data_IF_459980737002
#
_entry.id   IF_459980737002
#
_cell.length_a   1.000
_cell.length_b   1.000
_cell.length_c   1.000
_cell.angle_alpha   90.00
_cell.angle_beta   90.00
_cell.angle_gamma   90.00
#
_symmetry.space_group_name_H-M   'P 1'
#
loop_
_entity.id
_entity.type
_entity.pdbx_description
1 polymer ?
#
# COMPACT_ATOMS: atom_id res chain seq x y z
N UNK A 1 -1.09 15.88 4.36
CA UNK A 1 -2.38 16.05 3.53
C UNK A 1 -3.53 16.95 3.73
N UNK A 2 -3.26 16.72 5.28
CA UNK A 2 -3.78 17.67 6.40
C UNK A 2 -3.61 19.60 6.28
N UNK A 3 -2.45 19.77 5.87
CA UNK A 3 -2.05 20.64 4.90
C UNK A 3 -3.10 21.28 3.30
N UNK A 4 -3.13 20.06 2.68
CA UNK A 4 -3.55 20.09 1.37
C UNK A 4 -4.79 20.51 1.35
N UNK A 5 -5.36 20.23 1.75
CA UNK A 5 -7.42 19.92 2.04
C UNK A 5 -7.82 20.55 3.24
N UNK A 6 -7.00 20.98 4.09
CA UNK A 6 -7.36 21.73 5.36
C UNK A 6 -8.98 22.76 5.22
N UNK A 7 -8.71 23.56 3.92
CA UNK A 7 -9.89 24.16 3.90
C UNK A 7 -11.26 23.52 3.43
N UNK A 8 -10.62 22.19 3.27
CA UNK A 8 -12.04 21.29 2.37
C UNK A 8 -12.73 20.74 4.20
N UNK A 9 -12.08 20.68 4.72
CA UNK A 9 -12.30 20.33 6.56
C UNK A 9 -13.09 21.48 7.09
N UNK A 10 -12.85 22.30 6.30
CA UNK A 10 -13.79 23.63 7.36
C UNK A 10 -15.13 23.82 6.56
N UNK A 11 -15.64 22.96 5.59
CA UNK A 11 -16.93 23.01 4.96
C UNK A 11 -17.92 22.43 5.89
N UNK A 12 -19.38 23.13 6.15
CA UNK A 12 -20.10 22.56 7.03
C UNK A 12 -20.74 21.42 6.21
N UNK A 13 -20.90 21.62 4.69
CA UNK A 13 -21.93 20.58 3.91
C UNK A 13 -21.54 20.50 2.75
N UNK A 14 -21.36 19.86 1.88
CA UNK A 14 -20.99 17.98 2.68
C UNK A 14 -19.55 18.78 3.45
N UNK A 15 -19.53 17.80 4.48
CA UNK A 15 -18.39 17.79 5.52
C UNK A 15 -17.58 16.28 4.94
N UNK A 16 -15.85 17.40 5.39
CA UNK A 16 -14.69 16.62 5.00
C UNK A 16 -14.34 15.77 6.23
N UNK A 17 -13.77 15.17 6.27
CA UNK A 17 -13.02 14.33 7.82
C UNK A 17 -11.88 13.43 7.22
N UNK A 18 -10.68 13.67 8.26
CA UNK A 18 -9.35 12.66 8.32
C UNK A 18 -9.45 11.72 9.01
N UNK A 19 -9.40 10.23 8.87
CA UNK A 19 -9.36 9.17 9.36
C UNK A 19 -7.90 8.61 9.07
N UNK A 20 -7.13 8.70 10.53
CA UNK A 20 -5.28 8.35 10.26
C UNK A 20 -5.39 7.06 10.41
N UNK A 21 -4.55 5.81 9.59
CA UNK A 21 -4.49 4.20 10.15
C UNK A 21 -2.73 4.50 10.13
N UNK A 22 -2.01 3.46 10.56
CA UNK A 22 -0.78 2.96 10.15
C UNK A 22 -0.32 3.12 8.75
N UNK A 23 0.12 3.90 7.92
CA UNK A 23 0.64 4.33 6.81
C UNK A 23 -0.31 4.44 5.60
N UNK A 24 -1.80 4.82 6.02
CA UNK A 24 -2.65 5.37 5.06
C UNK A 24 -3.75 6.56 6.13
N UNK A 25 -4.30 7.06 5.18
CA UNK A 25 -4.89 8.26 5.66
C UNK A 25 -6.60 7.69 5.19
N UNK A 26 -7.74 8.00 5.68
CA UNK A 26 -8.83 7.69 4.93
C UNK A 26 -9.61 8.74 4.76
N UNK A 27 -9.95 9.59 3.36
CA UNK A 27 -10.37 11.03 3.77
C UNK A 27 -12.49 10.34 3.25
N UNK A 28 -12.72 11.05 4.28
CA UNK A 28 -14.96 10.94 4.95
C UNK A 28 -15.40 12.34 4.25
N UNK A 29 -15.79 11.72 2.87
CA UNK A 29 -16.83 12.65 2.59
C UNK A 29 -18.39 12.52 3.12
N UNK A 30 -19.07 13.53 3.85
CA UNK A 30 -20.35 13.15 3.91
C UNK A 30 -21.51 14.23 3.76
N UNK A 31 -22.16 14.01 2.47
CA UNK A 31 -23.11 15.04 2.32
C UNK A 31 -24.98 14.62 2.69
N UNK A 32 -25.50 16.13 3.12
CA UNK A 32 -26.98 15.95 3.21
C UNK A 32 -27.88 16.78 2.19
N UNK A 33 -28.73 15.84 1.41
CA UNK A 33 -29.25 16.64 0.69
C UNK A 33 -31.20 16.18 0.84
N UNK A 34 -31.75 17.00 0.00
CA UNK A 34 -33.55 16.46 0.14
C UNK A 34 -33.69 14.87 -1.11
N UNK A 35 -32.36 14.88 -1.68
CA UNK A 35 -32.28 13.45 -2.87
C UNK A 35 -31.41 12.96 -3.06
N UNK A 36 -31.60 11.66 -2.88
CA UNK A 36 -29.72 10.83 -3.08
C UNK A 36 -29.30 11.43 -4.16
N UNK A 37 -29.60 11.89 -5.14
CA UNK A 37 -28.67 12.37 -6.71
C UNK A 37 -28.27 13.58 -5.99
N UNK A 38 -28.87 14.30 -5.72
CA UNK A 38 -28.15 15.65 -5.02
C UNK A 38 -27.42 15.50 -4.18
N UNK A 39 -27.34 14.60 -2.79
CA UNK A 39 -26.23 14.23 -2.07
C UNK A 39 -24.85 13.84 -3.10
N UNK A 40 -25.07 12.73 -3.74
CA UNK A 40 -24.04 12.18 -4.45
C UNK A 40 -23.23 13.86 -5.23
N UNK A 41 -23.99 14.12 -6.06
CA UNK A 41 -23.38 15.16 -7.29
C UNK A 41 -22.81 16.24 -6.07
N UNK A 42 -22.78 16.61 -4.53
CA UNK A 42 -22.01 17.18 -3.85
C UNK A 42 -20.74 16.45 -3.27
N UNK A 43 -21.03 15.28 -2.99
CA UNK A 43 -20.23 14.26 -2.85
C UNK A 43 -19.11 14.19 -3.95
N UNK A 44 -19.68 13.79 -5.15
CA UNK A 44 -18.51 14.07 -6.45
C UNK A 44 -17.49 15.37 -6.75
N UNK A 45 -18.39 16.39 -6.37
CA UNK A 45 -17.57 17.75 -6.27
C UNK A 45 -16.09 17.75 -5.39
N UNK A 46 -16.69 17.56 -4.41
CA UNK A 46 -15.64 17.40 -3.14
C UNK A 46 -14.50 16.11 -3.53
N UNK A 47 -15.09 14.97 -4.06
CA UNK A 47 -14.05 14.33 -4.31
C UNK A 47 -13.12 14.71 -5.95
N UNK A 48 -13.38 15.25 -7.01
CA UNK A 48 -12.42 15.66 -7.82
C UNK A 48 -11.73 16.76 -7.45
N UNK A 49 -12.35 17.65 -6.29
CA UNK A 49 -11.27 18.37 -5.54
C UNK A 49 -10.22 17.44 -5.13
N UNK A 50 -10.36 16.67 -4.57
CA UNK A 50 -9.33 15.95 -3.48
C UNK A 50 -8.70 15.72 -4.45
N UNK A 51 -9.16 14.74 -5.96
CA UNK A 51 -8.64 13.78 -6.85
C UNK A 51 -7.08 14.98 -7.41
N UNK A 52 -7.89 15.97 -7.78
CA UNK A 52 -6.78 17.02 -8.37
C UNK A 52 -5.65 17.79 -7.27
N UNK A 53 -6.03 17.38 -6.11
CA UNK A 53 -5.58 18.01 -4.96
C UNK A 53 -4.01 17.01 -4.28
N UNK A 54 -4.76 15.69 -4.30
CA UNK A 54 -4.06 14.85 -3.55
C UNK A 54 -3.14 13.77 -4.94
N UNK A 55 -4.33 13.79 -6.22
CA UNK A 55 -3.29 12.74 -7.36
C UNK A 55 -2.88 11.54 -7.10
N UNK A 56 -1.98 11.23 -7.28
CA UNK A 56 -1.24 9.73 -6.65
C UNK A 56 -1.19 9.11 -5.09
N UNK A 57 -1.66 10.10 -4.29
CA UNK A 57 -1.62 9.46 -2.92
C UNK A 57 -3.26 8.90 -2.99
N UNK A 58 -3.95 9.20 -3.73
CA UNK A 58 -5.12 8.57 -3.71
C UNK A 58 -5.37 7.41 -4.38
N UNK A 59 -5.50 5.95 -3.75
CA UNK A 59 -4.85 4.38 -3.76
C UNK A 59 -6.67 4.03 -4.58
N UNK A 60 -7.56 4.30 -3.96
CA UNK A 60 -8.72 3.48 -4.16
C UNK A 60 -10.13 4.77 -3.44
N UNK A 61 -11.47 4.22 -4.06
CA UNK A 61 -12.13 5.12 -3.36
C UNK A 61 -13.35 4.28 -2.84
N UNK A 62 -14.43 4.31 -2.10
CA UNK A 62 -15.65 2.94 -1.18
C UNK A 62 -14.77 1.67 -0.74
N UNK A 63 -15.15 0.92 -1.80
CA UNK A 63 -14.54 -0.13 -1.00
C UNK A 63 -13.54 -1.05 -2.00
N UNK A 64 -12.78 -0.17 -2.54
CA UNK A 64 -11.64 -0.32 -3.02
C UNK A 64 -10.37 -0.78 -2.02
N UNK A 65 -10.04 -2.10 -1.70
CA UNK A 65 -8.63 -2.61 -1.01
C UNK A 65 -7.25 -2.21 -1.67
N UNK A 66 -6.75 -1.65 -0.85
CA UNK A 66 -4.88 -1.32 -1.36
C UNK A 66 -4.44 -2.43 -2.62
N UNK A 67 -4.89 -3.87 -1.57
CA UNK A 67 -4.02 -4.85 -2.37
C UNK A 67 -4.90 -5.07 -3.38
N UNK A 68 -6.25 -4.69 -3.78
CA UNK A 68 -7.13 -5.04 -4.65
C UNK A 68 -6.35 -4.08 -6.01
N UNK A 69 -6.27 -2.59 -5.28
CA UNK A 69 -5.62 -1.85 -6.43
C UNK A 69 -4.44 -2.52 -7.20
N UNK A 70 -3.22 -2.88 -6.11
CA UNK A 70 -2.28 -3.69 -6.27
C UNK A 70 -1.78 -4.33 -7.17
N UNK A 71 -3.01 -5.41 -7.24
CA UNK A 71 -2.84 -6.68 -7.74
C UNK A 71 -3.72 -6.62 -9.00
N UNK A 72 -4.95 -5.57 -9.12
CA UNK A 72 -5.61 -5.17 -10.31
C UNK A 72 -4.45 -4.53 -11.66
N UNK A 73 -3.47 -3.37 -10.93
CA UNK A 73 -2.46 -2.74 -11.44
C UNK A 73 -1.81 -3.94 -12.16
N UNK A 74 -0.81 -4.92 -11.41
CA UNK A 74 0.11 -5.98 -12.32
C UNK A 74 -0.59 -6.94 -13.01
N UNK A 75 -1.69 -7.04 -12.44
CA UNK A 75 -2.92 -7.82 -13.79
C UNK A 75 -2.98 -7.46 -14.73
N UNK A 76 -2.73 -5.81 -15.21
CA UNK A 76 -3.27 -4.61 -16.17
C UNK A 76 -2.15 -5.17 -17.03
N UNK A 77 -0.56 -5.30 -16.26
CA UNK A 77 0.40 -5.85 -17.08
C UNK A 77 0.60 -6.87 -17.43
N UNK A 78 0.03 -8.05 -17.38
CA UNK A 78 -0.41 -9.49 -17.27
C UNK A 78 1.13 -9.76 -16.63
N UNK A 79 1.35 -9.48 -15.15
CA UNK A 79 2.61 -9.66 -14.21
C UNK A 79 2.30 -10.79 -13.42
N UNK A 80 3.08 -11.77 -13.11
CA UNK A 80 2.34 -12.63 -11.59
C UNK A 80 3.66 -11.96 -10.43
N UNK A 81 3.12 -12.17 -9.65
CA UNK A 81 3.68 -11.56 -8.53
C UNK A 81 3.47 -12.47 -7.34
N UNK A 82 4.82 -12.30 -6.51
CA UNK A 82 5.29 -12.92 -5.38
C UNK A 82 6.00 -12.44 -4.33
N UNK A 83 5.93 -12.91 -3.26
CA UNK A 83 6.15 -12.05 -2.05
C UNK A 83 7.90 -13.01 -1.26
N UNK A 84 8.70 -12.16 -0.59
CA UNK A 84 9.24 -13.25 0.44
C UNK A 84 9.00 -11.82 1.23
N UNK A 85 9.01 -12.36 2.79
CA UNK A 85 8.81 -11.08 3.65
C UNK A 85 9.67 -11.86 4.78
N UNK A 86 9.97 -11.33 5.96
CA UNK A 86 10.81 -11.49 7.06
C UNK A 86 10.62 -10.37 8.17
N UNK A 87 9.68 -10.84 9.61
CA UNK A 87 9.24 -9.80 10.59
C UNK A 87 8.47 -8.85 10.49
N UNK A 88 7.68 -9.28 9.24
CA UNK A 88 5.82 -9.06 9.43
C UNK A 88 5.18 -9.94 9.09
N UNK A 89 5.33 -11.44 9.79
CA UNK A 89 4.47 -12.11 10.68
C UNK A 89 3.14 -12.94 9.67
N UNK A 90 3.47 -13.32 8.63
CA UNK A 90 3.08 -14.09 7.57
C UNK A 90 1.88 -12.84 6.55
N UNK A 91 1.80 -11.58 7.68
CA UNK A 91 0.54 -10.31 7.26
C UNK A 91 0.40 -10.14 5.75
N UNK A 92 1.62 -9.92 4.93
CA UNK A 92 1.70 -9.45 3.54
C UNK A 92 1.25 -10.27 2.67
N UNK A 93 1.89 -11.91 2.91
CA UNK A 93 1.09 -12.96 1.95
C UNK A 93 -0.55 -12.99 2.04
N UNK A 94 -1.07 -12.93 3.93
CA UNK A 94 -2.05 -13.49 3.92
C UNK A 94 -2.89 -12.65 3.54
N UNK A 95 -2.82 -11.60 3.33
CA UNK A 95 -3.65 -10.17 2.90
C UNK A 95 -3.70 -10.35 0.92
N UNK A 96 -2.50 -10.43 0.14
CA UNK A 96 -2.65 -11.18 -1.19
C UNK A 96 -3.35 -12.48 -1.51
N UNK A 97 -3.11 -13.08 -0.60
CA UNK A 97 -3.72 -14.32 -0.58
C UNK A 97 -4.86 -14.28 -0.31
N UNK A 98 -5.63 -13.34 0.16
CA UNK A 98 -7.00 -13.24 0.41
C UNK A 98 -8.16 -12.25 -0.39
N UNK A 99 -6.88 -11.63 -1.46
CA UNK A 99 -7.60 -11.04 -2.63
C UNK A 99 -7.44 -11.54 -4.06
N UNK A 100 -8.22 -11.67 -4.96
CA UNK A 100 -8.58 -11.89 -6.25
C UNK A 100 -7.51 -11.05 -7.11
N UNK A 101 -6.54 -12.10 -7.51
CA UNK A 101 -5.66 -10.94 -8.65
C UNK A 101 -4.23 -12.22 -8.85
N UNK A 102 -3.16 -11.77 -10.10
CA UNK A 102 -2.28 -12.25 -10.20
C UNK A 102 -1.24 -12.59 -9.26
N UNK A 103 -1.55 -12.94 -7.56
CA UNK A 103 -0.59 -13.37 -6.77
C UNK A 103 -0.70 -15.02 -6.66
N UNK A 104 0.79 -15.17 -7.11
CA UNK A 104 1.24 -16.58 -6.71
C UNK A 104 1.59 -17.85 -5.72
N UNK A 105 1.96 -16.47 -4.61
CA UNK A 105 2.53 -17.20 -3.61
C UNK A 105 3.95 -16.36 -2.96
N UNK A 106 4.34 -17.21 -1.70
CA UNK A 106 5.24 -16.29 -0.72
C UNK A 106 6.06 -17.19 -0.52
N UNK A 107 6.81 -16.89 0.61
CA UNK A 107 7.74 -17.40 1.14
C UNK A 107 8.05 -16.22 2.67
N UNK A 108 7.82 -17.23 4.10
CA UNK A 108 7.73 -16.36 5.01
C UNK A 108 8.97 -17.00 5.74
N UNK A 109 10.40 -16.03 6.08
CA UNK A 109 11.60 -16.06 6.63
C UNK A 109 11.47 -15.83 7.92
N UNK A 110 12.27 -16.74 8.65
CA UNK A 110 12.55 -16.66 10.17
C UNK A 110 13.17 -15.97 10.76
N UNK A 111 14.30 -14.98 9.87
CA UNK A 111 15.20 -14.68 10.49
C UNK A 111 15.03 -12.78 9.20
N UNK A 112 15.23 -11.61 9.98
CA UNK A 112 15.50 -10.31 8.84
C UNK A 112 16.60 -10.57 7.91
N UNK A 113 16.99 -10.09 6.81
CA UNK A 113 17.68 -10.02 5.50
C UNK A 113 18.43 -8.53 5.18
N UNK A 114 19.80 -8.22 5.23
CA UNK A 114 20.11 -6.97 4.82
C UNK A 114 19.77 -7.46 3.52
N UNK A 115 19.78 -5.58 3.01
CA UNK A 115 19.12 -5.27 1.59
C UNK A 115 20.27 -6.02 0.91
N UNK A 116 21.38 -6.49 0.63
CA UNK A 116 22.36 -7.14 -0.61
C UNK A 116 21.89 -8.63 -0.29
N UNK A 117 21.47 -9.51 0.92
CA UNK A 117 20.83 -10.67 0.87
C UNK A 117 19.43 -10.76 0.49
N UNK A 118 18.45 -9.77 0.98
CA UNK A 118 17.30 -9.57 0.13
C UNK A 118 17.13 -10.03 -1.42
N UNK A 119 18.12 -9.10 -2.08
CA UNK A 119 17.75 -8.96 -3.75
C UNK A 119 18.34 -10.52 -4.04
N UNK A 120 19.52 -11.18 -3.15
CA UNK A 120 19.34 -12.42 -3.77
C UNK A 120 18.77 -12.79 -3.33
N UNK A 121 18.25 -13.30 -2.56
CA UNK A 121 17.26 -14.20 -2.27
C UNK A 121 15.85 -14.10 -3.33
N UNK A 122 15.28 -13.19 -3.49
CA UNK A 122 13.82 -12.63 -4.19
C UNK A 122 14.62 -12.71 -6.01
N UNK A 123 15.77 -12.93 -6.28
CA UNK A 123 15.94 -13.21 -7.98
C UNK A 123 16.08 -14.48 -7.88
N UNK A 124 16.46 -15.20 -6.65
CA UNK A 124 16.64 -16.99 -6.98
C UNK A 124 15.50 -17.15 -6.58
N UNK A 125 14.23 -16.45 -6.24
CA UNK A 125 12.94 -17.04 -5.84
C UNK A 125 12.35 -16.34 -7.24
N UNK A 126 12.17 -15.77 -7.86
CA UNK A 126 11.88 -15.49 -9.54
C UNK A 126 12.78 -16.82 -10.13
N UNK A 127 13.44 -16.64 -10.19
CA UNK A 127 14.16 -17.63 -11.75
C UNK A 127 13.84 -19.10 -10.96
N UNK A 128 13.60 -19.63 -9.78
CA UNK A 128 12.68 -20.79 -9.15
C UNK A 128 11.70 -21.54 -9.70
N UNK A 129 10.38 -19.94 -9.65
CA UNK A 129 9.42 -20.33 -9.36
C UNK A 129 9.03 -19.54 -10.81
N UNK A 130 9.51 -18.78 -12.04
CA UNK A 130 9.50 -18.56 -13.04
C UNK A 130 7.67 -17.49 -13.18
N UNK A 131 8.16 -16.22 -12.24
CA UNK A 131 7.00 -15.44 -11.96
C UNK A 131 7.65 -14.24 -12.33
N UNK A 132 7.14 -12.93 -12.79
CA UNK A 132 7.63 -12.03 -13.58
C UNK A 132 8.47 -11.17 -12.43
N UNK A 133 7.46 -10.53 -10.98
CA UNK A 133 7.54 -10.26 -10.12
C UNK A 133 7.87 -10.65 -8.57
N UNK A 134 8.77 -9.99 -8.21
CA UNK A 134 9.19 -10.30 -6.59
C UNK A 134 9.12 -9.51 -5.64
N UNK A 135 8.36 -9.09 -4.72
CA UNK A 135 8.93 -8.31 -3.81
C UNK A 135 9.52 -8.85 -2.46
N UNK A 136 10.59 -8.77 -2.15
CA UNK A 136 11.13 -8.78 -0.77
C UNK A 136 11.02 -7.84 -0.09
N UNK A 137 10.54 -8.02 1.25
CA UNK A 137 10.24 -7.02 2.16
C UNK A 137 10.80 -7.81 3.70
N UNK A 138 11.47 -7.26 4.54
CA UNK A 138 12.19 -7.50 5.92
C UNK A 138 12.10 -6.36 6.69
N UNK A 139 11.95 -6.11 8.05
CA UNK A 139 11.42 -5.55 8.98
C UNK A 139 12.54 -5.78 10.14
N UNK A 140 13.26 -5.11 10.42
CA UNK A 140 14.26 -5.06 11.30
C UNK A 140 14.01 -4.04 12.50
N UNK A 141 13.45 -5.21 13.86
CA UNK A 141 13.27 -4.10 15.04
C UNK A 141 14.41 -3.62 15.69
N UNK A 142 14.23 -1.86 15.93
CA UNK A 142 15.48 -0.87 16.01
C UNK A 142 14.83 -0.40 17.90
N UNK A 143 15.41 0.14 18.45
CA UNK A 143 14.97 1.18 19.81
C UNK A 143 14.54 2.24 20.03
N UNK A 144 14.99 3.01 18.57
CA UNK A 144 14.60 4.36 18.15
C UNK A 144 13.39 4.31 16.92
N UNK A 145 13.63 3.51 16.30
CA UNK A 145 13.18 3.06 14.99
C UNK A 145 13.50 2.36 14.53
N UNK A 146 12.45 1.52 13.63
CA UNK A 146 12.37 0.77 12.58
C UNK A 146 12.70 0.31 11.86
N UNK A 147 13.96 -0.72 10.89
CA UNK A 147 14.00 -0.48 9.75
C UNK A 147 13.27 -1.44 8.75
N UNK A 148 12.93 -1.46 7.63
CA UNK A 148 12.48 -2.02 6.50
C UNK A 148 13.37 -1.95 5.61
N UNK A 149 13.82 -2.68 5.08
CA UNK A 149 14.21 -3.05 3.32
C UNK A 149 13.14 -3.81 2.84
N UNK A 150 13.11 -2.84 1.58
CA UNK A 150 12.19 -3.40 0.71
C UNK A 150 12.60 -3.43 -0.66
N UNK A 151 12.99 -4.53 -1.67
CA UNK A 151 13.59 -5.30 -2.82
C UNK A 151 12.14 -5.07 -3.77
N UNK A 152 12.37 -4.72 -5.62
CA UNK A 152 11.59 -5.29 -5.54
C UNK A 152 12.11 -5.82 -7.55
N UNK A 153 11.84 -6.91 -7.70
CA UNK A 153 12.26 -7.16 -9.04
C UNK A 153 11.01 -7.12 -10.14
N UNK A 154 11.18 -6.54 -10.72
CA UNK A 154 10.11 -6.78 -12.65
C UNK A 154 10.72 -6.86 -13.66
N UNK A 155 9.56 -7.06 -14.65
CA UNK A 155 10.13 -7.24 -16.26
C UNK A 155 10.98 -5.79 -16.49
N UNK A 156 10.46 -4.37 -15.74
CA UNK A 156 11.58 -3.52 -16.30
C UNK A 156 12.26 -3.08 -15.46
N UNK A 157 12.51 -3.76 -13.94
CA UNK A 157 14.23 -3.23 -13.78
C UNK A 157 14.18 -3.65 -12.37
N UNK A 158 15.09 -3.22 -11.22
CA UNK A 158 15.11 -3.73 -9.48
C UNK A 158 15.31 -2.41 -9.02
N UNK A 159 14.43 -1.94 -7.98
CA UNK A 159 14.79 -1.63 -6.71
C UNK A 159 15.40 -1.69 -5.37
N UNK A 160 15.65 -1.07 -4.77
CA UNK A 160 15.34 -1.26 -3.69
C UNK A 160 15.45 0.11 -2.60
N UNK A 161 14.63 0.06 -1.63
CA UNK A 161 13.98 1.25 -1.23
C UNK A 161 14.01 0.62 0.47
N UNK A 162 14.79 1.58 0.95
CA UNK A 162 15.18 1.73 2.39
C UNK A 162 14.20 2.53 3.10
N UNK A 163 13.60 1.86 3.85
CA UNK A 163 12.20 2.81 4.74
C UNK A 163 12.43 2.83 6.36
N UNK A 164 12.29 3.93 7.11
CA UNK A 164 12.22 4.00 8.21
C UNK A 164 11.38 4.30 8.84
N UNK A 165 10.28 3.70 10.06
CA UNK A 165 9.36 3.79 10.81
C UNK A 165 9.89 4.48 12.20
N UNK A 166 9.15 5.20 12.83
CA UNK A 166 9.52 6.05 13.99
C UNK A 166 8.52 5.97 14.70
N UNK A 167 7.28 5.50 14.51
CA UNK A 167 5.80 5.45 14.88
C UNK A 167 5.99 4.15 16.85
N UNK A 168 4.80 3.96 17.15
CA UNK A 168 4.46 2.90 18.15
C UNK A 168 5.27 1.86 17.81
N UNK A 169 6.39 0.90 17.93
CA UNK A 169 6.40 -0.66 17.33
C UNK A 169 5.35 -1.25 17.17
N UNK A 170 4.35 -1.28 17.42
CA UNK A 170 3.25 -2.52 17.47
C UNK A 170 2.22 -2.11 16.20
N UNK A 171 2.99 -1.22 15.69
CA UNK A 171 2.38 -0.85 14.16
C UNK A 171 3.36 -0.68 12.79
N UNK A 172 4.25 -0.94 13.03
CA UNK A 172 5.68 -0.73 12.36
C UNK A 172 5.01 -2.44 11.57
N UNK A 173 4.93 -3.41 11.90
CA UNK A 173 4.48 -4.63 10.63
C UNK A 173 3.24 -3.96 9.76
N UNK A 174 2.05 -3.53 10.28
CA UNK A 174 1.09 -2.70 9.53
C UNK A 174 1.26 -1.57 8.55
N UNK A 175 2.46 -0.85 8.99
CA UNK A 175 2.47 0.17 8.31
C UNK A 175 3.80 -0.27 7.24
N UNK A 176 4.42 -1.48 7.25
CA UNK A 176 5.37 -1.92 6.43
C UNK A 176 4.36 -2.30 5.25
N UNK A 177 3.91 -3.42 5.61
CA UNK A 177 2.81 -3.83 4.71
C UNK A 177 1.89 -2.78 3.90
N UNK A 178 1.09 -1.64 4.49
CA UNK A 178 0.78 -0.94 3.57
C UNK A 178 1.86 -0.34 2.86
N UNK A 179 2.75 -0.02 3.11
CA UNK A 179 4.16 0.51 2.27
C UNK A 179 4.47 -0.77 1.00
N UNK A 180 4.55 -1.75 1.33
CA UNK A 180 4.34 -2.46 0.60
C UNK A 180 3.53 -2.48 -0.78
N UNK A 181 2.22 -2.70 -0.20
CA UNK A 181 1.18 -2.47 -1.49
C UNK A 181 0.80 -1.03 -1.88
N UNK A 182 1.54 -0.13 -1.11
CA UNK A 182 1.36 1.27 -2.01
C UNK A 182 2.25 1.13 -2.86
N UNK A 183 3.87 0.58 -3.01
CA UNK A 183 4.72 0.41 -3.73
C UNK A 183 4.25 -0.30 -4.91
N UNK A 184 3.76 -1.31 -4.62
CA UNK A 184 3.09 -2.35 -5.68
C UNK A 184 2.00 -1.88 -6.74
N UNK A 185 1.46 -0.99 -6.39
CA UNK A 185 -0.35 -0.35 -6.80
C UNK A 185 0.69 0.70 -7.97
N UNK A 186 1.95 1.36 -7.51
CA UNK A 186 3.08 1.85 -8.36
C UNK A 186 3.92 1.49 -9.59
N UNK A 187 4.37 0.20 -9.56
CA UNK A 187 5.05 -0.41 -10.53
C UNK A 187 4.89 -0.32 -11.91
#
# INVERSE_FOLDING_TARGET
IDNVIGDLELLGNPTVGLAAHSGRVDVRITAKADSEENAQAMIQEIEGKLRQRLGDWIFGADQESLEQVALTHLGSKGWELAVVEAGLNGELIHRLASTSGPFSGGEVLTNPLNADYLLQIIESYRQAHQVDVVMGVTLHPGEEQQIIYLAVITPDGEQQIPLSYGGPPGYAVTWAVNQSLDIMRKL
#
